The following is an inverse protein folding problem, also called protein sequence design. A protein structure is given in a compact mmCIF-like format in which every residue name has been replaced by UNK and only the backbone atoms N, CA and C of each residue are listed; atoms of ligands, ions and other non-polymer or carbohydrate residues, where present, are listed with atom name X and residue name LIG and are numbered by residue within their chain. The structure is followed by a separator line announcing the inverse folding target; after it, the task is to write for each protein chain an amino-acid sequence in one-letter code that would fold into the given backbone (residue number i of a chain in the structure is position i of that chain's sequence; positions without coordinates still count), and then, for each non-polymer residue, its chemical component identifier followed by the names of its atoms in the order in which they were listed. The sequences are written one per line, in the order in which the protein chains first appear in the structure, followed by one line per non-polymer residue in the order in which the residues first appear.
data_IF_021281727392
#
_entry.id   IF_021281727392
#
_cell.length_a   1.000
_cell.length_b   1.000
_cell.length_c   1.000
_cell.angle_alpha   90.00
_cell.angle_beta   90.00
_cell.angle_gamma   90.00
#
_symmetry.space_group_name_H-M   'P 1'
#
loop_
_entity.id
_entity.type
_entity.pdbx_description
1 polymer ?
#
# COMPACT_ATOMS: atom_id res chain seq x y z
N UNK A 1 -10.05 -26.16 20.39
CA UNK A 1 -7.98 -25.79 20.05
C UNK A 1 -8.09 -25.13 18.19
N UNK A 2 -8.48 -23.51 18.42
CA UNK A 2 -7.87 -23.15 17.24
C UNK A 2 -6.63 -22.61 17.02
N UNK A 3 -6.15 -23.37 15.67
CA UNK A 3 -5.00 -23.13 15.57
C UNK A 3 -4.26 -21.86 15.29
N UNK A 4 -3.56 -20.98 16.21
CA UNK A 4 -2.62 -20.10 16.36
C UNK A 4 -1.48 -20.31 14.96
N UNK A 5 -1.61 -19.50 14.33
CA UNK A 5 -0.18 -18.69 14.07
C UNK A 5 -0.08 -19.36 12.24
N UNK A 6 -0.67 -19.54 11.01
CA UNK A 6 -0.54 -19.91 9.71
C UNK A 6 -1.10 -18.87 8.77
N UNK A 7 -0.90 -17.33 8.43
CA UNK A 7 -1.77 -16.62 7.61
C UNK A 7 -1.28 -17.55 6.15
N UNK A 8 -2.60 -18.20 5.48
CA UNK A 8 -2.36 -19.04 4.32
C UNK A 8 -1.94 -17.63 3.21
N UNK A 9 -1.80 -18.17 2.19
CA UNK A 9 -1.10 -17.50 1.09
C UNK A 9 -1.65 -16.64 0.47
N UNK A 10 -3.17 -16.83 0.41
CA UNK A 10 -4.16 -16.18 0.12
C UNK A 10 -4.33 -15.02 0.89
N UNK A 11 -4.12 -15.05 2.50
CA UNK A 11 -4.53 -13.95 3.00
C UNK A 11 -3.27 -13.27 3.43
N UNK A 12 -2.32 -13.83 3.19
CA UNK A 12 -1.29 -13.03 2.99
C UNK A 12 -1.01 -11.81 1.55
N UNK A 13 -1.01 -12.65 0.80
CA UNK A 13 -1.32 -11.81 -0.37
C UNK A 13 -2.18 -10.68 -0.60
N UNK A 14 -3.76 -10.52 0.16
CA UNK A 14 -4.68 -10.07 0.66
C UNK A 14 -4.57 -8.77 1.16
N UNK A 15 -4.05 -9.05 2.61
CA UNK A 15 -3.42 -8.14 3.24
C UNK A 15 -2.12 -7.63 2.79
N UNK A 16 -1.32 -7.54 1.63
CA UNK A 16 -0.40 -7.14 1.48
C UNK A 16 -0.66 -6.36 0.78
N UNK A 17 -2.20 -7.25 -0.24
CA UNK A 17 -2.98 -5.46 -1.18
C UNK A 17 -3.54 -4.35 -0.41
N UNK A 18 -4.46 -4.86 0.50
CA UNK A 18 -4.98 -3.76 1.49
C UNK A 18 -4.15 -3.09 2.05
N UNK A 19 -3.18 -3.47 2.57
CA UNK A 19 -1.90 -2.12 2.66
C UNK A 19 -1.65 -1.35 1.83
N UNK A 20 -0.86 -2.12 0.69
CA UNK A 20 -0.88 -0.93 -0.77
C UNK A 20 -1.91 0.04 -0.47
N UNK A 21 -3.17 -0.48 -0.79
CA UNK A 21 -4.72 0.39 -0.91
C UNK A 21 -4.82 1.46 0.06
N UNK A 22 -4.38 1.02 1.35
CA UNK A 22 -4.36 1.83 2.97
C UNK A 22 -3.61 3.14 2.64
N UNK A 23 -1.80 2.84 1.43
CA UNK A 23 -0.92 3.50 1.69
C UNK A 23 -1.44 4.80 0.68
N UNK A 24 -1.89 4.08 -0.48
CA UNK A 24 -2.12 5.35 -1.61
C UNK A 24 -3.53 6.41 -0.88
N UNK A 25 -4.37 5.43 -0.47
CA UNK A 25 -5.71 6.37 -0.02
C UNK A 25 -4.70 7.29 1.04
N UNK A 26 -4.09 6.99 2.04
CA UNK A 26 -3.36 7.47 3.37
C UNK A 26 -2.88 8.88 2.31
N UNK A 27 -2.01 8.74 1.33
CA UNK A 27 -1.25 9.62 0.48
C UNK A 27 -2.27 10.42 -0.31
N UNK A 28 -3.06 9.96 -0.73
CA UNK A 28 -4.45 10.84 -1.24
C UNK A 28 -4.58 12.13 -0.43
N UNK A 29 -5.57 11.32 0.68
CA UNK A 29 -5.90 12.23 1.99
C UNK A 29 -5.32 12.97 1.96
N UNK A 30 -3.71 12.76 2.52
CA UNK A 30 -2.81 13.61 3.12
C UNK A 30 -2.90 14.99 1.66
N UNK A 31 -2.27 14.60 0.79
CA UNK A 31 -2.42 15.50 -0.61
C UNK A 31 -3.98 16.24 -0.45
N UNK A 32 -5.19 15.75 -0.54
CA UNK A 32 -6.26 16.83 -0.82
C UNK A 32 -6.07 17.52 0.52
N UNK A 33 -5.86 17.15 1.83
CA UNK A 33 -5.57 18.08 3.11
C UNK A 33 -4.66 19.30 2.82
N UNK A 34 -3.37 19.09 2.25
CA UNK A 34 -2.53 19.94 1.72
C UNK A 34 -3.21 21.14 0.70
N UNK A 35 -3.83 20.90 -0.15
CA UNK A 35 -4.56 21.20 -1.14
C UNK A 35 -5.89 22.32 -0.45
N UNK A 36 -6.65 21.87 0.37
CA UNK A 36 -7.49 22.53 1.12
C UNK A 36 -6.99 23.86 2.56
N UNK A 37 -5.64 23.96 2.34
CA UNK A 37 -5.14 24.61 2.83
C UNK A 37 -4.29 25.04 4.27
N UNK A 38 -4.24 23.54 4.42
CA UNK A 38 -3.09 22.82 5.53
C UNK A 38 -1.27 23.36 5.15
N UNK A 39 -1.14 23.64 5.35
CA UNK A 39 0.59 25.12 5.07
C UNK A 39 0.90 23.86 5.41
N UNK A 40 0.91 23.07 6.66
CA UNK A 40 2.32 22.10 7.24
C UNK A 40 2.36 20.90 6.26
N UNK A 41 1.57 20.75 5.35
CA UNK A 41 1.14 19.39 4.92
C UNK A 41 1.75 20.00 3.52
N UNK A 42 1.68 21.37 3.39
CA UNK A 42 2.39 21.48 2.02
C UNK A 42 3.72 22.12 1.62
N UNK A 43 3.75 22.32 2.69
CA UNK A 43 5.35 22.76 3.10
C UNK A 43 5.99 21.35 3.14
N UNK A 44 5.91 20.00 3.47
CA UNK A 44 6.40 19.10 3.47
C UNK A 44 6.05 18.28 2.08
N UNK A 45 5.59 18.74 0.94
CA UNK A 45 5.62 18.54 -0.55
C UNK A 45 4.38 17.42 -1.15
N UNK A 46 3.34 17.47 0.10
CA UNK A 46 1.96 16.91 -0.07
C UNK A 46 1.06 18.16 -1.37
N UNK A 47 0.84 17.48 -2.54
CA UNK A 47 0.12 18.41 -3.47
C UNK A 47 -0.65 17.56 -4.23
N UNK A 48 -0.91 18.24 -5.39
CA UNK A 48 -1.84 17.53 -6.44
C UNK A 48 -0.52 16.47 -7.47
N UNK A 49 0.42 16.70 -7.69
CA UNK A 49 1.38 15.32 -8.03
C UNK A 49 1.57 14.29 -6.82
N UNK A 50 0.83 14.31 -5.77
CA UNK A 50 1.00 13.50 -4.41
C UNK A 50 -0.11 13.02 -4.54
N UNK A 51 -1.38 13.32 -4.97
CA UNK A 51 -2.58 12.92 -5.74
C UNK A 51 -2.70 12.07 -6.65
N UNK A 52 -1.91 12.35 -7.94
CA UNK A 52 -1.91 11.23 -8.70
C UNK A 52 -0.71 9.72 -8.31
N UNK A 53 -0.41 10.44 -7.41
CA UNK A 53 0.86 9.24 -7.01
C UNK A 53 0.33 8.09 -5.76
N UNK A 54 -0.92 8.87 -5.11
CA UNK A 54 -1.70 7.97 -4.64
C UNK A 54 -2.61 7.47 -5.19
N UNK A 55 -3.22 8.00 -6.01
CA UNK A 55 -4.38 7.01 -7.35
C UNK A 55 -3.46 5.86 -7.59
N UNK A 56 -1.81 5.65 -8.35
CA UNK A 56 -1.59 4.74 -9.14
C UNK A 56 -1.43 3.86 -7.84
N UNK A 57 -0.64 4.20 -6.87
CA UNK A 57 -0.86 3.12 -5.67
C UNK A 57 -1.86 2.33 -5.53
N UNK A 58 -3.62 2.94 -5.46
CA UNK A 58 -4.43 2.28 -5.07
C UNK A 58 -4.85 0.95 -6.00
N UNK A 59 -4.15 1.88 -7.21
CA UNK A 59 -4.63 0.97 -8.53
C UNK A 59 -3.73 -0.13 -8.81
N UNK A 60 -2.39 0.04 -8.03
CA UNK A 60 -1.69 -1.09 -8.20
C UNK A 60 -1.71 -2.10 -6.99
N UNK A 61 -2.49 -1.44 -6.01
CA UNK A 61 -3.13 -2.73 -5.14
C UNK A 61 -4.06 -3.37 -5.20
N UNK A 62 -4.94 -2.70 -5.92
CA UNK A 62 -6.18 -3.44 -6.24
C UNK A 62 -6.15 -4.36 -7.28
N UNK A 63 -5.13 -4.28 -8.54
CA UNK A 63 -4.23 -5.20 -9.28
C UNK A 63 -3.87 -6.30 -8.91
N UNK A 64 -3.07 -5.93 -7.49
CA UNK A 64 -2.40 -7.56 -6.57
C UNK A 64 -3.41 -8.45 -5.96
N UNK A 65 -5.00 -7.27 -5.64
CA UNK A 65 -5.99 -7.80 -5.27
C UNK A 65 -6.59 -8.68 -5.61
N UNK A 66 -6.63 -8.21 -7.13
CA UNK A 66 -7.16 -9.49 -8.52
C UNK A 66 -5.71 -10.42 -8.94
N UNK A 67 -4.93 -10.63 -8.08
CA UNK A 67 -3.70 -11.78 -8.49
C UNK A 67 -2.69 -11.43 -9.49
N UNK A 68 -2.56 -9.74 -9.72
CA UNK A 68 -1.73 -9.53 -10.94
C UNK A 68 -0.07 -9.85 -10.61
N UNK A 69 0.67 -10.72 -10.45
CA UNK A 69 2.12 -10.65 -10.13
C UNK A 69 2.44 -9.23 -10.86
N UNK A 70 2.07 -8.46 -12.20
CA UNK A 70 2.48 -7.65 -12.52
C UNK A 70 3.02 -6.54 -12.08
N UNK A 71 1.56 -6.12 -11.68
CA UNK A 71 1.31 -4.95 -10.27
C UNK A 71 1.95 -5.24 -9.13
N UNK A 72 2.48 -6.12 -8.70
CA UNK A 72 3.37 -6.69 -7.66
C UNK A 72 4.53 -6.38 -8.00
N UNK A 73 5.22 -7.14 -8.89
CA UNK A 73 6.38 -6.46 -9.12
C UNK A 73 6.44 -4.74 -9.63
N UNK A 74 5.59 -4.25 -10.07
CA UNK A 74 5.44 -2.60 -10.26
C UNK A 74 5.36 -1.81 -8.85
N UNK A 75 4.65 -2.02 -8.24
CA UNK A 75 4.43 -1.95 -6.79
C UNK A 75 5.64 -1.76 -6.57
N UNK A 76 6.22 -3.01 -6.05
CA UNK A 76 7.60 -3.08 -5.23
C UNK A 76 8.60 -2.01 -6.13
N UNK A 77 8.80 -2.15 -7.15
CA UNK A 77 9.70 -0.92 -7.90
C UNK A 77 9.13 0.27 -7.43
N UNK A 78 8.26 0.62 -7.71
CA UNK A 78 7.37 2.11 -7.43
C UNK A 78 7.79 2.48 -5.90
N UNK A 79 7.69 1.79 -4.47
CA UNK A 79 7.93 2.11 -3.28
C UNK A 79 9.97 1.94 -3.34
N UNK A 80 10.28 1.19 -3.82
CA UNK A 80 12.04 1.33 -3.63
C UNK A 80 12.17 2.62 -4.16
N UNK A 81 11.73 2.85 -5.46
CA UNK A 81 12.08 4.63 -5.93
C UNK A 81 12.14 5.69 -5.33
N UNK A 82 10.75 5.35 -4.35
CA UNK A 82 10.18 6.42 -3.13
C UNK A 82 11.05 6.61 -2.54
N UNK A 83 11.38 5.11 -2.10
CA UNK A 83 12.62 5.14 -0.88
C UNK A 83 13.91 5.79 -1.14
N UNK A 84 14.54 5.99 -2.16
CA UNK A 84 15.34 6.26 -2.75
C UNK A 84 15.05 7.89 -3.11
N UNK A 85 13.69 8.16 -3.53
CA UNK A 85 13.80 9.92 -3.66
C UNK A 85 13.40 10.44 -2.31
N UNK A 86 13.20 10.04 -1.36
CA UNK A 86 12.92 10.67 -0.10
C UNK A 86 14.18 10.65 0.64
N UNK A 87 15.35 9.84 0.52
CA UNK A 87 16.72 9.92 0.94
C UNK A 87 17.48 10.24 0.38
N UNK A 88 17.10 10.70 -0.91
CA UNK A 88 18.26 11.99 -1.75
C UNK A 88 17.63 13.66 -1.07
N UNK A 89 16.07 13.41 -0.59
CA UNK A 89 15.27 14.86 -0.29
C UNK A 89 15.89 14.88 1.32
N UNK A 90 15.98 14.01 1.81
CA UNK A 90 16.69 13.87 3.59
C UNK A 90 18.17 14.83 3.28
N UNK A 91 18.95 14.12 2.65
CA UNK A 91 20.67 14.26 2.31
C UNK A 91 20.38 15.74 1.61
N UNK A 92 19.37 16.23 0.83
CA UNK A 92 19.79 17.64 0.42
C UNK A 92 19.31 18.70 1.62
N UNK A 93 17.90 18.37 1.98
CA UNK A 93 17.09 19.34 3.04
C UNK A 93 17.38 19.24 4.39
N UNK A 94 18.68 18.21 4.66
CA UNK A 94 18.43 18.09 6.20
C UNK A 94 17.24 18.05 7.42
N UNK A 95 16.45 17.59 6.55
CA UNK A 95 14.22 17.96 7.29
C UNK A 95 13.99 16.34 7.98
N UNK A 96 13.53 16.27 8.71
CA UNK A 96 13.38 15.31 9.42
C UNK A 96 12.15 14.75 8.50
N UNK A 97 11.31 15.37 7.93
CA UNK A 97 9.74 15.31 7.18
C UNK A 97 10.07 14.06 6.24
N UNK A 98 11.27 14.31 5.10
CA UNK A 98 11.39 12.67 4.17
C UNK A 98 12.01 11.98 4.85
N UNK A 99 12.33 11.41 5.79
CA UNK A 99 12.57 10.18 6.93
C UNK A 99 11.28 9.44 7.06
N UNK A 100 10.12 10.04 7.55
CA UNK A 100 8.92 9.32 7.46
C UNK A 100 8.56 8.69 6.49
N UNK A 101 8.51 9.08 5.01
CA UNK A 101 7.92 8.25 3.97
C UNK A 101 8.90 7.48 3.59
N UNK A 102 10.34 8.06 3.73
CA UNK A 102 11.23 6.84 3.52
C UNK A 102 10.85 5.11 4.05
N UNK A 103 10.59 5.61 5.80
CA UNK A 103 10.45 4.56 6.72
C UNK A 103 9.57 3.47 5.78
N UNK A 104 8.18 4.46 5.75
CA UNK A 104 6.87 3.68 4.90
C UNK A 104 7.35 3.50 3.77
N UNK A 105 8.45 3.89 2.94
CA UNK A 105 7.79 3.25 1.58
C UNK A 105 9.23 1.95 1.27
N UNK A 106 10.26 1.96 2.64
CA UNK A 106 10.98 0.82 2.69
C UNK A 106 10.14 -0.02 3.27
N UNK A 107 9.16 -0.14 4.22
CA UNK A 107 8.31 -1.33 4.72
C UNK A 107 7.72 -1.14 4.13
N UNK A 108 7.04 -0.83 2.61
CA UNK A 108 6.17 -0.91 1.89
C UNK A 108 6.67 -1.89 0.89
N UNK A 109 8.05 -1.33 0.18
CA UNK A 109 8.48 -2.32 -0.40
C UNK A 109 9.00 -3.37 0.14
N UNK A 110 9.75 -3.97 1.01
CA UNK A 110 10.11 -5.00 2.25
C UNK A 110 8.91 -6.10 2.10
N UNK A 111 7.83 -5.51 2.17
CA UNK A 111 6.92 -6.72 2.77
C UNK A 111 5.64 -6.85 1.38
N UNK A 112 5.99 -6.15 -0.05
CA UNK A 112 6.18 -6.41 -1.10
C UNK A 112 6.62 -7.53 -1.74
N UNK A 113 8.32 -7.46 -1.68
CA UNK A 113 8.74 -8.09 -1.94
C UNK A 113 8.83 -9.69 -1.67
N UNK A 114 8.39 -9.78 -0.34
CA UNK A 114 8.40 -10.92 0.56
C UNK A 114 7.25 -11.58 0.13
N UNK A 115 6.42 -10.68 -0.30
CA UNK A 115 4.92 -11.49 -0.81
C UNK A 115 5.21 -11.99 -2.51
N UNK A 116 6.35 -11.55 -3.29
CA UNK A 116 6.30 -11.73 -4.46
C UNK A 116 5.97 -13.41 -4.49
N UNK A 117 7.42 -14.15 -3.75
CA UNK A 117 7.68 -15.64 -3.91
C UNK A 117 6.04 -16.37 -3.52
N UNK A 118 5.17 -15.84 -2.80
CA UNK A 118 3.58 -16.44 -2.05
C UNK A 118 3.23 -16.12 -3.66
N UNK A 119 2.82 -15.23 -3.88
CA UNK A 119 2.19 -14.71 -4.97
C UNK A 119 2.47 -15.93 -6.41
N UNK A 120 4.19 -16.28 -6.55
CA UNK A 120 3.74 -17.26 -7.78
C UNK A 120 3.55 -18.55 -7.15
N UNK A 121 3.36 -19.22 -5.97
CA UNK A 121 3.03 -20.48 -5.77
C UNK A 121 1.44 -20.03 -6.04
N UNK A 122 0.97 -19.23 -5.00
CA UNK A 122 -0.29 -19.13 -5.45
C UNK A 122 -1.22 -19.00 -6.72
N UNK A 123 -0.22 -18.62 -7.63
CA UNK A 123 -0.74 -18.84 -8.79
C UNK A 123 -0.44 -19.93 -9.53
N UNK A 124 0.20 -20.56 -9.55
CA UNK A 124 1.07 -21.89 -9.47
C UNK A 124 0.13 -23.18 -9.32
N UNK A 125 -1.05 -22.90 -8.16
CA UNK A 125 -2.02 -23.49 -7.04
C UNK A 125 -3.15 -23.28 -7.74
N UNK A 126 -3.57 -22.46 -8.69
CA UNK A 126 -4.61 -22.19 -9.35
C UNK A 126 -5.52 -21.26 -8.59
N UNK A 127 -4.83 -21.08 -7.33
CA UNK A 127 -5.54 -20.28 -6.43
C UNK A 127 -5.49 -18.58 -6.65
N UNK A 128 -6.68 -18.03 -6.24
CA UNK A 128 -6.79 -16.41 -6.44
C UNK A 128 -6.49 -15.83 -4.71
N UNK A 129 -5.89 -14.42 -4.67
CA UNK A 129 -5.31 -13.92 -3.16
C UNK A 129 -7.22 -13.52 -2.62
N UNK A 130 -7.13 -13.50 -1.13
CA UNK A 130 -8.31 -13.36 -0.47
C UNK A 130 -8.91 -11.94 -1.29
N UNK A 131 -10.08 -11.85 -1.63
CA UNK A 131 -10.33 -10.54 -1.43
C UNK A 131 -11.14 -9.96 -0.33
N UNK A 132 -11.24 -10.73 0.15
CA UNK A 132 -11.98 -10.39 1.75
C UNK A 132 -11.65 -9.02 1.91
N UNK A 133 -12.21 -7.89 2.38
CA UNK A 133 -12.44 -6.83 2.52
C UNK A 133 -12.51 -6.45 4.12
N UNK A 134 -11.95 -6.26 4.77
CA UNK A 134 -12.39 -5.86 6.22
C UNK A 134 -13.55 -4.71 6.47
N UNK A 135 -13.42 -3.74 5.85
CA UNK A 135 -14.27 -2.87 5.48
C UNK A 135 -15.66 -3.55 4.96
N UNK A 136 -15.46 -3.94 3.86
CA UNK A 136 -16.87 -4.71 2.97
C UNK A 136 -17.10 -5.49 4.14
N UNK A 137 -16.88 -6.43 4.88
CA UNK A 137 -17.27 -7.91 5.42
C UNK A 137 -18.29 -6.63 6.83
N UNK A 138 -17.11 -5.66 7.20
CA UNK A 138 -18.10 -4.97 8.30
C UNK A 138 -19.44 -4.07 8.20
N UNK A 139 -19.46 -3.66 6.67
CA UNK A 139 -20.37 -3.25 6.12
C UNK A 139 -21.75 -3.81 5.76
N UNK A 140 -21.65 -5.08 5.32
CA UNK A 140 -22.37 -5.90 5.08
C UNK A 140 -23.24 -6.67 6.28
N UNK A 141 -22.01 -7.24 7.11
CA UNK A 141 -22.91 -7.67 8.27
C UNK A 141 -23.66 -6.67 9.24
N UNK A 142 -23.28 -5.36 8.91
CA UNK A 142 -24.46 -4.75 9.49
C UNK A 142 -25.93 -4.25 8.75
N UNK A 143 -25.52 -4.66 7.57
CA UNK A 143 -26.90 -4.24 6.60
C UNK A 143 -27.74 -5.67 6.90
N UNK A 144 -27.07 -7.18 7.00
CA UNK A 144 -27.72 -8.21 6.80
C UNK A 144 -28.39 -8.65 8.15
N UNK A 145 -28.24 -7.36 9.47
CA UNK A 145 -28.30 -7.84 10.94
C UNK A 145 -29.13 -6.75 11.35
N UNK A 146 -29.82 -6.22 9.92
CA UNK A 146 -31.37 -5.32 10.03
C UNK A 146 -32.38 -5.94 8.96
#
# INVERSE_FOLDING_TARGET
MVSKGKLTPEKRVGLTANLTIFLGILYTSLSIAAISGIASLSARGYGTKSIVIGCIIIGLGYGIRYGSKMCLYIATAFFGLLAAYFMYNFLLSKSINPIIRFAFSVWATRTLAMTIPVMIRLKAAGSSPDRSNRYRDFFFKRIQNK
#
